data_IF_686599358484
#
_entry.id   IF_686599358484
#
_cell.length_a   1.000
_cell.length_b   1.000
_cell.length_c   1.000
_cell.angle_alpha   90.00
_cell.angle_beta   90.00
_cell.angle_gamma   90.00
#
_symmetry.space_group_name_H-M   'P 1'
#
loop_
_entity.id
_entity.type
_entity.pdbx_description
1 polymer ?
#
# COMPACT_ATOMS: atom_id res chain seq x y z
N UNK A 1 19.52 32.06 -4.45
CA UNK A 1 19.06 32.87 -3.01
C UNK A 1 17.52 33.10 -2.64
N UNK A 2 16.88 32.47 -1.98
CA UNK A 2 15.64 32.79 -1.79
C UNK A 2 15.94 34.10 -0.55
N UNK A 3 15.43 35.23 -0.60
CA UNK A 3 15.23 36.35 0.03
C UNK A 3 13.82 37.21 0.38
N UNK A 4 13.70 37.51 2.07
CA UNK A 4 12.29 37.81 2.11
C UNK A 4 12.08 39.24 1.45
N UNK A 5 10.62 39.04 0.93
CA UNK A 5 9.69 39.72 0.26
C UNK A 5 9.66 41.17 1.36
N UNK A 6 10.52 42.10 0.10
CA UNK A 6 10.11 43.53 1.22
C UNK A 6 8.66 43.35 1.46
N UNK A 7 9.23 44.71 2.47
CA UNK A 7 7.70 45.20 3.61
C UNK A 7 7.27 46.31 2.50
N UNK A 8 5.69 46.09 2.53
CA UNK A 8 5.09 46.94 1.61
C UNK A 8 5.41 48.31 2.41
N UNK A 9 5.71 49.11 3.30
CA UNK A 9 5.96 50.00 3.92
C UNK A 9 6.95 49.70 5.06
N UNK A 10 7.83 50.76 5.28
CA UNK A 10 9.35 50.80 6.35
C UNK A 10 8.77 50.64 7.50
N UNK A 11 7.52 51.21 7.73
CA UNK A 11 6.50 51.15 9.20
C UNK A 11 5.74 50.29 9.28
N UNK A 12 5.12 49.33 8.19
CA UNK A 12 4.38 48.25 8.08
C UNK A 12 4.30 47.61 9.20
N UNK A 13 5.32 46.96 10.42
CA UNK A 13 5.40 46.35 11.25
C UNK A 13 5.48 46.92 12.32
N UNK A 14 5.28 48.51 12.44
CA UNK A 14 5.55 49.16 13.73
C UNK A 14 3.55 48.91 14.66
N UNK A 15 2.62 48.35 13.74
CA UNK A 15 1.60 47.70 14.72
C UNK A 15 1.68 46.29 13.81
N UNK A 16 2.26 45.33 14.11
CA UNK A 16 2.41 43.61 13.46
C UNK A 16 0.68 43.30 13.78
N UNK A 17 -0.59 43.43 14.44
CA UNK A 17 -1.28 42.99 14.53
C UNK A 17 -2.17 43.49 13.36
N UNK A 18 -2.05 45.12 13.10
CA UNK A 18 -2.65 45.67 11.96
C UNK A 18 -2.31 45.16 11.08
N UNK A 19 -0.97 45.10 11.09
CA UNK A 19 -0.62 44.55 9.77
C UNK A 19 -0.94 43.10 9.33
N UNK A 20 -0.76 42.30 9.86
CA UNK A 20 -0.92 41.04 9.56
C UNK A 20 -2.23 40.65 9.52
N UNK A 21 -3.26 41.70 9.96
CA UNK A 21 -4.82 41.71 10.08
C UNK A 21 -5.40 42.62 8.68
N UNK A 22 -3.82 42.94 7.86
CA UNK A 22 -4.37 43.59 6.50
C UNK A 22 -4.46 43.21 5.32
N UNK A 23 -4.92 43.14 3.94
CA UNK A 23 -4.50 42.33 2.75
C UNK A 23 -3.11 42.78 2.23
N UNK A 24 -2.69 43.74 2.85
CA UNK A 24 -1.25 44.36 2.77
C UNK A 24 -0.06 42.76 3.64
N UNK A 25 -0.50 42.87 4.62
CA UNK A 25 0.13 41.35 5.29
C UNK A 25 -0.16 39.91 4.91
N UNK A 26 -0.91 40.17 4.83
CA UNK A 26 -1.30 38.55 4.01
C UNK A 26 -0.78 38.27 2.76
N UNK A 27 -0.74 39.51 1.99
CA UNK A 27 -0.14 39.48 0.70
C UNK A 27 1.32 38.84 0.69
N UNK A 28 1.91 40.33 2.11
CA UNK A 28 3.30 39.51 2.23
C UNK A 28 3.47 38.24 2.55
N UNK A 29 3.07 37.73 4.00
CA UNK A 29 2.99 36.26 3.74
C UNK A 29 2.89 35.23 3.26
N UNK A 30 2.05 35.31 2.21
CA UNK A 30 2.12 34.99 0.88
C UNK A 30 3.27 34.43 0.08
N UNK A 31 3.69 35.90 -0.14
CA UNK A 31 4.91 35.87 -0.97
C UNK A 31 5.87 35.30 -0.31
N UNK A 32 6.07 35.46 1.48
CA UNK A 32 7.24 34.84 2.06
C UNK A 32 7.03 32.85 2.01
N UNK A 33 6.25 32.70 1.89
CA UNK A 33 5.72 31.15 1.70
C UNK A 33 6.20 31.02 -0.15
N UNK A 34 5.60 31.73 -0.89
CA UNK A 34 6.67 31.34 -1.85
C UNK A 34 8.08 31.43 -1.95
N UNK A 35 8.51 32.30 -1.49
CA UNK A 35 10.32 32.41 -1.21
C UNK A 35 10.87 31.52 -0.58
N UNK A 36 10.04 30.98 0.57
CA UNK A 36 10.06 29.36 1.21
C UNK A 36 9.37 28.79 1.39
N UNK A 37 9.18 27.77 0.32
CA UNK A 37 8.05 26.81 0.02
C UNK A 37 8.58 25.53 1.31
N UNK A 38 7.51 24.93 2.25
CA UNK A 38 7.57 23.85 2.70
C UNK A 38 6.86 22.46 1.65
N UNK A 39 7.41 21.68 1.81
CA UNK A 39 7.33 20.35 1.79
C UNK A 39 6.67 19.67 2.40
N UNK A 40 5.57 18.81 3.09
CA UNK A 40 5.09 17.81 4.38
C UNK A 40 6.08 16.53 3.94
N UNK A 41 6.14 16.28 2.40
CA UNK A 41 6.76 14.72 2.16
C UNK A 41 7.71 14.99 0.90
N UNK A 42 8.80 14.62 1.08
CA UNK A 42 9.99 14.43 0.71
C UNK A 42 11.01 13.46 -0.04
N UNK A 43 11.26 13.00 -0.50
CA UNK A 43 12.08 11.75 -1.13
C UNK A 43 13.44 11.71 -0.26
N UNK A 44 13.92 12.46 -0.10
CA UNK A 44 15.06 12.37 0.70
C UNK A 44 15.28 11.80 2.12
N UNK A 45 14.07 11.71 2.57
CA UNK A 45 13.24 11.06 4.03
C UNK A 45 13.36 9.92 3.66
N UNK A 46 13.63 8.82 2.35
CA UNK A 46 13.10 7.99 2.36
C UNK A 46 13.35 6.86 1.76
N UNK A 47 14.63 6.98 1.16
CA UNK A 47 15.75 6.19 0.47
C UNK A 47 15.99 4.78 0.61
N UNK A 48 15.67 4.58 1.81
CA UNK A 48 16.02 3.11 2.35
C UNK A 48 14.69 2.57 3.68
N UNK A 49 13.98 2.15 2.59
CA UNK A 49 13.01 1.51 2.91
C UNK A 49 12.83 0.03 3.45
N UNK A 50 12.68 -0.93 4.26
CA UNK A 50 12.42 -2.12 4.29
C UNK A 50 11.16 -2.45 3.78
N UNK A 51 11.73 -3.78 2.94
CA UNK A 51 10.37 -4.50 2.75
C UNK A 51 9.40 -5.05 3.57
N UNK A 52 9.54 -5.13 4.86
CA UNK A 52 8.51 -5.38 6.29
C UNK A 52 7.66 -3.72 6.50
N UNK A 53 8.56 -2.82 6.03
CA UNK A 53 7.89 -1.35 6.44
C UNK A 53 6.74 -1.04 4.88
N UNK A 54 7.25 -1.88 3.73
CA UNK A 54 6.49 -1.12 2.81
C UNK A 54 4.94 -2.61 2.69
N UNK A 55 5.57 -3.54 3.03
CA UNK A 55 4.41 -4.19 3.22
C UNK A 55 2.82 -4.10 4.46
N UNK A 56 3.89 -3.15 5.70
CA UNK A 56 2.79 -2.78 6.43
C UNK A 56 2.28 -1.66 6.19
N UNK A 57 2.32 -1.28 5.13
CA UNK A 57 2.02 0.28 4.50
C UNK A 57 0.94 -0.18 3.82
N UNK A 58 1.43 -1.11 2.64
CA UNK A 58 0.24 -2.15 2.13
C UNK A 58 -0.47 -2.59 2.39
N UNK A 59 -0.23 -3.53 3.52
CA UNK A 59 -1.97 -3.37 4.38
C UNK A 59 -3.11 -2.36 5.19
N UNK A 60 -2.14 -1.15 5.20
CA UNK A 60 -2.86 -0.16 5.66
C UNK A 60 -4.02 0.18 4.42
N UNK A 61 -3.31 0.09 3.39
CA UNK A 61 -4.12 0.59 2.08
C UNK A 61 -5.08 0.04 1.58
N UNK A 62 -4.79 -1.65 1.53
CA UNK A 62 -5.54 -2.52 1.33
C UNK A 62 -6.62 -2.65 2.17
N UNK A 63 -6.96 -2.16 3.20
CA UNK A 63 -7.82 -2.14 4.21
C UNK A 63 -8.49 -0.99 4.14
N UNK A 64 -7.37 -0.20 4.17
CA UNK A 64 -8.28 1.32 3.80
C UNK A 64 -9.25 1.20 2.76
N UNK A 65 -9.30 1.17 1.43
CA UNK A 65 -9.94 0.61 0.75
C UNK A 65 -10.63 -0.56 0.52
N UNK A 66 -10.48 -1.50 1.17
CA UNK A 66 -11.53 -2.22 1.83
C UNK A 66 -12.65 -1.41 2.70
N UNK A 67 -12.70 -0.79 3.56
CA UNK A 67 -13.13 -0.26 4.60
C UNK A 67 -14.03 0.88 4.36
N UNK A 68 -13.47 1.40 2.99
CA UNK A 68 -14.30 2.55 1.83
C UNK A 68 -13.87 3.92 3.08
N UNK A 69 -12.48 3.69 3.52
CA UNK A 69 -11.49 4.85 3.85
C UNK A 69 -10.90 5.72 2.77
N UNK A 70 -10.47 6.86 3.51
CA UNK A 70 -9.44 7.39 2.43
C UNK A 70 -8.16 6.73 2.43
N UNK A 71 -7.27 6.51 1.34
CA UNK A 71 -5.52 5.97 1.04
C UNK A 71 -5.09 7.15 1.44
N UNK A 72 -4.82 8.34 1.75
CA UNK A 72 -4.29 9.22 2.03
C UNK A 72 -3.64 9.31 3.16
N UNK A 73 -4.94 9.45 4.28
CA UNK A 73 -5.28 9.68 5.30
C UNK A 73 -4.85 8.69 5.95
N UNK A 74 -5.01 7.39 5.44
CA UNK A 74 -4.89 6.29 6.01
C UNK A 74 -3.05 5.89 5.82
N UNK A 75 -2.46 6.56 4.79
CA UNK A 75 -1.07 6.36 4.78
C UNK A 75 -0.57 7.63 5.45
N UNK A 76 -0.80 8.75 5.96
CA UNK A 76 -0.68 9.95 6.84
C UNK A 76 0.01 9.33 8.16
N UNK A 77 -1.51 8.71 8.85
CA UNK A 77 -1.11 7.89 9.91
C UNK A 77 0.39 7.09 10.15
N UNK A 78 1.01 6.55 9.31
CA UNK A 78 1.94 5.54 9.13
C UNK A 78 3.05 6.32 8.96
N UNK A 79 3.25 7.75 8.14
CA UNK A 79 4.34 8.76 7.49
C UNK A 79 3.59 9.61 7.89
N UNK A 80 4.14 10.05 9.62
CA UNK A 80 3.29 11.81 9.90
C UNK A 80 4.11 12.85 8.52
N UNK A 81 3.56 13.52 8.44
CA UNK A 81 4.31 15.17 7.87
C UNK A 81 5.15 15.74 8.40
N UNK A 82 6.47 15.91 7.94
CA UNK A 82 7.15 16.64 7.81
C UNK A 82 6.44 17.69 8.86
N UNK A 83 7.17 18.04 9.96
CA UNK A 83 7.01 19.95 10.80
C UNK A 83 7.44 20.72 10.35
N UNK A 84 7.00 21.74 10.24
CA UNK A 84 7.07 23.41 9.36
C UNK A 84 8.13 23.93 10.54
N UNK A 85 8.32 23.22 11.76
CA UNK A 85 9.40 23.82 12.74
C UNK A 85 11.04 24.06 11.53
N UNK A 86 11.36 22.67 11.33
CA UNK A 86 12.86 22.05 10.47
C UNK A 86 12.77 23.68 9.75
N UNK A 87 11.73 23.48 8.79
CA UNK A 87 11.99 24.69 7.57
C UNK A 87 12.24 26.13 7.95
N UNK A 88 11.31 26.63 8.95
CA UNK A 88 10.76 27.85 9.98
C UNK A 88 12.91 28.22 10.21
N UNK A 89 13.09 26.97 11.49
CA UNK A 89 14.36 27.30 12.06
C UNK A 89 15.42 27.65 11.25
N UNK A 90 15.42 26.58 10.06
CA UNK A 90 16.83 26.85 9.44
C UNK A 90 17.06 27.66 8.01
N UNK A 91 15.58 28.11 7.70
CA UNK A 91 15.81 28.85 6.51
C UNK A 91 14.95 30.21 6.86
N UNK A 92 13.51 30.35 7.10
CA UNK A 92 13.06 30.87 7.42
C UNK A 92 13.68 32.40 8.31
N UNK A 93 13.72 31.70 10.12
CA UNK A 93 13.70 32.30 11.00
C UNK A 93 15.16 33.07 10.91
N UNK A 94 16.20 32.80 10.25
CA UNK A 94 17.49 33.81 10.21
C UNK A 94 17.55 35.04 9.48
N UNK A 95 16.41 34.73 8.10
CA UNK A 95 16.17 35.80 7.25
C UNK A 95 15.48 36.96 8.36
N UNK A 96 14.42 36.34 8.64
CA UNK A 96 13.35 37.25 9.08
C UNK A 96 14.22 37.89 10.66
N UNK A 97 14.90 37.36 11.17
CA UNK A 97 15.85 38.43 12.11
C UNK A 97 16.95 38.97 11.46
N UNK A 98 17.24 38.95 10.12
CA UNK A 98 18.03 39.82 9.79
C UNK A 98 16.78 41.17 9.15
N UNK A 99 16.17 40.68 8.63
CA UNK A 99 15.07 41.83 8.14
C UNK A 99 14.45 42.64 9.48
N UNK A 100 14.15 42.09 10.25
CA UNK A 100 13.91 43.07 11.40
C UNK A 100 15.09 43.72 12.53
N UNK A 101 15.96 43.32 12.05
CA UNK A 101 17.19 44.05 13.13
C UNK A 101 17.99 45.11 11.77
N UNK A 102 17.67 44.88 10.56
CA UNK A 102 17.69 46.13 9.21
C UNK A 102 16.81 47.41 9.38
N UNK A 103 15.22 46.52 9.70
CA UNK A 103 14.49 47.46 9.78
C UNK A 103 14.54 48.45 11.20
N UNK A 104 15.40 47.94 12.39
CA UNK A 104 15.73 48.20 13.47
C UNK A 104 14.01 48.01 14.60
N UNK A 105 13.55 47.07 13.97
CA UNK A 105 12.17 46.67 14.69
C UNK A 105 12.88 45.81 15.84
N UNK A 106 11.77 45.55 17.08
CA UNK A 106 12.59 44.65 18.34
C UNK A 106 12.27 43.44 18.17
N UNK A 107 13.17 42.48 17.59
CA UNK A 107 12.50 41.18 17.48
C UNK A 107 11.61 40.39 19.38
N UNK A 108 10.67 41.41 19.37
CA UNK A 108 9.55 40.70 20.41
C UNK A 108 9.46 39.15 20.10
N UNK A 109 8.96 37.87 20.87
CA UNK A 109 8.56 36.61 20.46
C UNK A 109 7.28 36.83 20.09
N UNK A 110 6.46 37.86 20.21
CA UNK A 110 5.05 38.13 19.78
C UNK A 110 5.36 38.73 17.90
N UNK A 111 5.47 39.26 17.82
CA UNK A 111 5.97 39.51 16.34
C UNK A 111 6.48 38.43 15.71
N UNK A 112 7.28 37.38 16.31
CA UNK A 112 8.31 36.73 15.16
C UNK A 112 7.21 35.13 15.51
N UNK A 113 6.23 35.12 16.44
CA UNK A 113 5.41 34.02 16.56
C UNK A 113 4.13 33.99 15.65
N UNK A 114 3.60 35.52 15.38
CA UNK A 114 2.55 36.07 14.52
C UNK A 114 3.00 35.76 12.99
N UNK A 115 4.57 36.17 12.29
CA UNK A 115 4.96 35.76 11.31
C UNK A 115 5.22 34.26 11.05
N UNK A 116 5.47 33.54 12.22
CA UNK A 116 5.72 32.44 11.80
C UNK A 116 4.47 31.53 11.59
N UNK A 117 3.18 31.48 12.51
CA UNK A 117 1.83 31.43 12.48
C UNK A 117 1.51 31.08 11.27
N UNK A 118 1.44 32.78 10.59
CA UNK A 118 1.14 33.29 9.34
C UNK A 118 1.97 32.67 7.99
N UNK A 119 2.73 32.36 8.34
CA UNK A 119 3.81 31.93 7.19
C UNK A 119 3.44 29.72 7.31
N UNK A 120 4.03 29.07 8.54
CA UNK A 120 2.89 28.14 8.26
C UNK A 120 1.49 27.92 8.10
N UNK A 121 0.69 28.90 8.00
CA UNK A 121 -0.80 28.61 7.11
C UNK A 121 -0.61 28.87 5.80
N UNK A 122 -0.24 29.98 5.42
CA UNK A 122 0.51 30.00 4.09
C UNK A 122 1.06 28.50 3.15
N UNK A 123 2.08 28.61 3.86
CA UNK A 123 2.73 27.43 3.29
C UNK A 123 2.30 26.23 3.40
N UNK A 124 1.30 25.70 4.17
CA UNK A 124 0.41 24.60 4.58
C UNK A 124 -0.26 24.31 3.46
N UNK A 125 -0.87 25.97 3.17
CA UNK A 125 -2.17 26.15 1.69
C UNK A 125 -1.51 26.02 0.51
N UNK A 126 -0.26 25.65 0.48
CA UNK A 126 0.35 25.61 -0.91
C UNK A 126 1.60 24.42 -1.31
N UNK A 127 1.33 24.24 -0.20
CA UNK A 127 1.84 22.36 0.14
C UNK A 127 1.17 21.33 -0.89
N UNK A 128 1.06 20.70 -2.31
CA UNK A 128 1.19 19.95 -2.76
C UNK A 128 1.10 19.03 -3.04
N UNK A 129 2.65 18.60 -1.47
CA UNK A 129 3.34 17.34 -1.28
C UNK A 129 2.45 16.09 -0.98
N UNK A 130 2.54 14.82 -1.47
CA UNK A 130 1.63 13.72 -0.91
C UNK A 130 2.17 12.85 -0.37
N UNK A 131 1.68 11.98 0.60
CA UNK A 131 2.81 10.88 0.46
C UNK A 131 3.17 9.93 -0.30
N UNK A 132 2.26 9.74 -1.09
CA UNK A 132 3.18 9.05 -2.64
C UNK A 132 4.17 9.85 -2.98
N UNK A 133 4.69 10.83 -3.02
CA UNK A 133 5.95 11.33 -3.18
C UNK A 133 7.01 10.61 -2.32
N UNK A 134 6.68 10.52 -1.46
CA UNK A 134 7.84 9.14 -0.56
C UNK A 134 8.18 8.46 -1.18
N UNK A 135 7.69 7.53 -2.33
CA UNK A 135 7.86 5.96 -3.16
C UNK A 135 8.53 6.61 -4.66
N UNK A 136 8.87 5.56 -4.65
CA UNK A 136 9.70 5.77 -5.97
C UNK A 136 9.09 4.03 -7.11
N UNK A 137 9.24 4.58 -8.20
CA UNK A 137 8.86 3.20 -9.04
C UNK A 137 9.62 1.69 -8.68
N UNK A 138 10.64 1.82 -7.61
CA UNK A 138 11.36 0.47 -7.29
C UNK A 138 11.24 0.76 -5.59
N UNK A 139 9.65 1.22 -5.34
CA UNK A 139 9.44 0.68 -3.60
C UNK A 139 8.53 -0.21 -3.79
N UNK A 140 9.23 -1.23 -3.67
CA UNK A 140 8.09 -2.40 -3.87
C UNK A 140 7.14 -2.94 -2.52
N UNK A 141 5.90 -3.73 -2.42
CA UNK A 141 5.74 -4.73 -1.90
C UNK A 141 5.41 -6.24 -2.02
N UNK A 142 5.16 -7.14 -1.69
CA UNK A 142 4.31 -8.24 -1.72
C UNK A 142 2.96 -8.00 -1.55
N UNK A 143 2.37 -8.85 -2.60
CA UNK A 143 0.31 -8.32 -2.88
C UNK A 143 0.59 -9.94 -2.79
N UNK A 144 -0.75 -10.04 -2.53
CA UNK A 144 -1.34 -11.83 -2.31
C UNK A 144 -2.69 -10.90 -2.65
N UNK A 145 -3.40 -12.11 -3.97
CA UNK A 145 -4.96 -12.25 -3.95
C UNK A 145 -5.46 -13.70 -3.50
N UNK A 146 -6.23 -13.78 -2.88
CA UNK A 146 -6.32 -15.20 -2.28
C UNK A 146 -7.64 -15.42 -3.37
N UNK A 147 -7.90 -16.67 -3.35
CA UNK A 147 -9.29 -17.45 -3.84
C UNK A 147 -9.91 -17.44 -3.12
N UNK A 148 -11.40 -16.63 -2.28
CA UNK A 148 -11.87 -16.77 -1.46
C UNK A 148 -13.34 -16.33 -1.88
N UNK A 149 -14.64 -16.81 -1.11
CA UNK A 149 -15.46 -15.80 -0.96
C UNK A 149 -15.86 -15.50 0.74
N UNK A 150 -14.84 -15.91 1.49
CA UNK A 150 -14.85 -15.37 2.98
C UNK A 150 -13.75 -14.10 3.45
N UNK A 151 -14.55 -13.48 4.69
CA UNK A 151 -13.72 -12.45 4.77
C UNK A 151 -12.64 -12.34 5.73
N UNK A 152 -12.43 -13.55 6.12
CA UNK A 152 -11.37 -13.89 7.42
C UNK A 152 -10.60 -14.79 7.01
N UNK A 153 -9.16 -14.73 7.55
CA UNK A 153 -8.51 -15.62 6.85
C UNK A 153 -8.52 -16.86 7.10
N UNK A 154 -8.48 -17.34 8.92
CA UNK A 154 -8.69 -19.02 9.20
C UNK A 154 -10.10 -19.47 7.98
N UNK A 155 -11.22 -18.95 7.91
CA UNK A 155 -12.35 -19.11 7.69
C UNK A 155 -12.25 -19.40 5.93
N UNK A 156 -10.71 -18.94 5.73
CA UNK A 156 -10.56 -19.19 3.61
C UNK A 156 -9.70 -20.29 3.23
N UNK A 157 -8.90 -21.28 4.69
CA UNK A 157 -8.91 -22.66 4.06
C UNK A 157 -8.93 -23.82 3.69
N UNK A 158 -7.99 -24.42 2.73
CA UNK A 158 -8.42 -25.34 2.46
C UNK A 158 -7.63 -26.77 3.09
N UNK A 159 -8.38 -27.67 3.58
CA UNK A 159 -7.77 -28.58 4.50
C UNK A 159 -7.30 -29.87 3.54
N UNK A 160 -6.53 -30.32 3.94
CA UNK A 160 -6.11 -32.06 4.02
C UNK A 160 -6.11 -32.88 4.81
N UNK A 161 -6.75 -34.07 4.51
CA UNK A 161 -6.74 -35.55 5.30
C UNK A 161 -5.49 -36.18 6.32
N UNK A 162 -4.11 -35.63 5.37
CA UNK A 162 -3.03 -36.21 5.29
C UNK A 162 -2.50 -34.66 6.21
N UNK A 163 -0.98 -35.16 7.26
CA UNK A 163 -0.21 -34.05 7.19
C UNK A 163 0.69 -33.87 5.85
N UNK A 164 0.77 -34.46 4.92
CA UNK A 164 1.44 -34.09 3.80
C UNK A 164 0.60 -34.19 2.46
N UNK A 165 -0.20 -32.51 1.82
CA UNK A 165 -1.05 -33.23 1.33
C UNK A 165 -1.01 -33.72 -0.13
N UNK A 166 -1.70 -34.26 -0.39
CA UNK A 166 -1.94 -35.25 -1.83
C UNK A 166 -3.17 -34.95 -2.56
N UNK A 167 -3.49 -33.95 -3.69
CA UNK A 167 -4.66 -33.72 -4.29
C UNK A 167 -6.04 -34.79 -4.05
N UNK A 168 -5.69 -36.19 -4.20
CA UNK A 168 -6.23 -37.25 -3.79
C UNK A 168 -6.86 -37.12 -2.13
N UNK A 169 -6.13 -36.41 -1.37
CA UNK A 169 -6.66 -36.61 0.25
C UNK A 169 -7.15 -34.51 0.61
N UNK A 170 -7.44 -33.72 -0.53
CA UNK A 170 -7.83 -32.66 -0.17
C UNK A 170 -9.27 -32.90 -0.15
N UNK A 171 -10.04 -32.25 0.96
CA UNK A 171 -11.26 -32.29 1.81
C UNK A 171 -12.15 -31.16 0.63
N UNK A 172 -13.08 -31.38 -0.11
CA UNK A 172 -14.05 -31.29 -1.01
C UNK A 172 -15.09 -30.40 -0.61
N UNK A 173 -14.57 -29.27 0.33
CA UNK A 173 -14.88 -27.77 0.74
C UNK A 173 -15.58 -26.73 -0.09
N UNK A 174 -16.24 -25.95 0.13
CA UNK A 174 -16.63 -24.54 -0.21
C UNK A 174 -15.63 -23.96 -1.05
N UNK A 175 -14.63 -23.74 -0.04
CA UNK A 175 -13.09 -22.87 -0.89
C UNK A 175 -12.21 -23.52 -1.71
N UNK A 176 -12.34 -24.74 -1.87
CA UNK A 176 -11.61 -25.60 -2.34
C UNK A 176 -12.20 -25.14 -3.93
N UNK A 177 -13.30 -25.67 -3.79
CA UNK A 177 -14.90 -25.74 -4.58
C UNK A 177 -14.52 -24.37 -5.58
N UNK A 178 -14.21 -23.19 -4.63
CA UNK A 178 -14.46 -21.78 -5.28
C UNK A 178 -12.81 -21.40 -5.46
N UNK A 179 -11.74 -21.69 -4.96
CA UNK A 179 -10.40 -21.90 -5.39
C UNK A 179 -10.49 -22.14 -6.53
N UNK A 180 -10.69 -23.73 -7.36
CA UNK A 180 -10.75 -24.20 -8.10
C UNK A 180 -11.23 -23.51 -9.48
N UNK A 181 -12.09 -23.04 -9.29
CA UNK A 181 -13.55 -22.51 -10.18
C UNK A 181 -12.41 -20.95 -10.68
N UNK A 182 -11.51 -20.68 -9.82
CA UNK A 182 -10.74 -19.49 -10.16
C UNK A 182 -9.75 -19.81 -10.83
N UNK A 183 -9.39 -20.63 -10.15
CA UNK A 183 -7.97 -21.65 -10.75
C UNK A 183 -8.44 -22.09 -12.13
N UNK A 184 -9.68 -22.46 -12.86
CA UNK A 184 -10.02 -22.85 -14.06
C UNK A 184 -10.65 -24.12 -13.97
N UNK A 185 -10.55 -24.44 -13.28
CA UNK A 185 -11.16 -26.35 -13.25
C UNK A 185 -12.46 -26.42 -12.81
N UNK A 186 -12.78 -27.63 -13.05
CA UNK A 186 -14.24 -28.03 -12.42
C UNK A 186 -13.79 -28.94 -11.20
N UNK A 187 -14.74 -29.25 -10.41
CA UNK A 187 -14.72 -30.27 -9.31
C UNK A 187 -14.65 -31.53 -10.19
N UNK A 188 -15.53 -31.73 -11.09
CA UNK A 188 -14.93 -33.20 -11.56
C UNK A 188 -14.14 -33.17 -12.59
N UNK A 189 -13.13 -32.28 -12.85
CA UNK A 189 -11.87 -32.21 -14.01
C UNK A 189 -10.84 -32.65 -12.96
N UNK A 190 -10.90 -31.64 -11.44
CA UNK A 190 -10.16 -32.25 -10.29
C UNK A 190 -9.78 -33.36 -9.88
N UNK A 191 -11.22 -33.75 -9.32
CA UNK A 191 -11.48 -35.44 -9.12
C UNK A 191 -11.13 -36.47 -9.75
N UNK A 192 -11.06 -36.24 -11.22
CA UNK A 192 -10.91 -37.39 -11.99
C UNK A 192 -8.78 -37.43 -12.22
N UNK A 193 -8.73 -36.18 -12.11
CA UNK A 193 -7.27 -35.64 -12.14
C UNK A 193 -6.22 -36.16 -11.28
N UNK A 194 -6.98 -35.97 -10.34
CA UNK A 194 -6.71 -36.36 -9.01
C UNK A 194 -6.54 -37.35 -7.92
N UNK A 195 -7.55 -38.45 -8.99
CA UNK A 195 -8.24 -39.53 -7.96
C UNK A 195 -8.53 -39.39 -6.88
N UNK A 196 -9.47 -37.92 -6.51
CA UNK A 196 -10.31 -37.41 -5.12
C UNK A 196 -11.48 -38.06 -5.34
N UNK A 197 -11.61 -39.17 -4.25
CA UNK A 197 -12.60 -39.28 -3.54
C UNK A 197 -13.15 -38.81 -2.69
N UNK A 198 -13.19 -38.01 -1.88
CA UNK A 198 -13.68 -37.40 -0.71
C UNK A 198 -15.08 -36.79 -0.85
N UNK A 199 -16.11 -37.32 0.37
CA UNK A 199 -16.97 -37.13 0.38
C UNK A 199 -16.78 -35.49 0.12
N UNK A 200 -17.83 -34.73 -1.04
CA UNK A 200 -17.88 -33.45 -0.95
C UNK A 200 -18.61 -32.73 0.42
N UNK A 201 -18.72 -31.38 0.94
CA UNK A 201 -19.22 -30.80 2.02
C UNK A 201 -20.23 -30.38 0.70
N UNK A 202 -21.01 -29.17 0.75
CA UNK A 202 -22.16 -28.22 0.73
C UNK A 202 -21.62 -27.78 -0.54
N UNK A 203 -22.35 -28.51 -1.85
CA UNK A 203 -21.88 -27.39 -3.02
C UNK A 203 -21.93 -25.87 -3.19
N UNK A 204 -20.90 -25.91 -3.78
CA UNK A 204 -20.60 -24.16 -4.19
C UNK A 204 -21.90 -23.56 -4.92
N UNK A 205 -22.81 -22.21 -4.40
CA UNK A 205 -23.50 -21.47 -5.13
C UNK A 205 -23.51 -21.35 -6.42
N UNK A 206 -23.73 -21.19 -7.82
CA UNK A 206 -23.45 -20.95 -9.07
C UNK A 206 -22.42 -19.94 -8.72
N UNK A 207 -20.83 -19.93 -8.93
CA UNK A 207 -19.87 -19.08 -9.48
C UNK A 207 -19.65 -19.08 -10.68
N UNK A 208 -19.02 -18.27 -11.26
CA UNK A 208 -18.37 -17.93 -12.21
C UNK A 208 -17.12 -18.33 -12.42
N UNK A 209 -16.91 -19.30 -13.48
CA UNK A 209 -16.00 -20.23 -13.71
C UNK A 209 -14.70 -18.89 -14.62
N UNK A 210 -13.08 -19.42 -14.39
CA UNK A 210 -12.60 -18.66 -15.43
C UNK A 210 -12.18 -20.07 -16.34
N UNK A 211 -12.81 -19.36 -17.50
CA UNK A 211 -12.45 -19.87 -19.36
C UNK A 211 -10.91 -21.07 -19.21
N UNK A 212 -10.08 -20.25 -19.11
CA UNK A 212 -8.51 -20.93 -19.30
C UNK A 212 -8.11 -21.41 -18.08
N UNK A 213 -7.69 -22.46 -17.46
CA UNK A 213 -6.45 -22.45 -16.24
C UNK A 213 -5.43 -21.48 -16.37
N UNK A 214 -5.18 -21.12 -15.09
CA UNK A 214 -3.96 -20.34 -14.73
C UNK A 214 -2.83 -20.95 -14.66
N UNK A 215 -2.98 -22.36 -14.52
CA UNK A 215 -1.80 -23.35 -14.59
C UNK A 215 -2.32 -25.00 -15.35
N UNK A 216 -0.83 -25.67 -15.53
CA UNK A 216 -1.48 -26.84 -16.22
C UNK A 216 -1.76 -27.62 -14.65
N UNK A 217 -2.85 -28.91 -15.02
CA UNK A 217 -3.17 -29.71 -13.81
C UNK A 217 -1.64 -30.00 -13.01
N UNK A 218 -0.84 -30.40 -13.79
CA UNK A 218 0.29 -30.96 -13.38
C UNK A 218 0.80 -30.20 -12.39
N UNK A 219 1.15 -28.80 -12.83
CA UNK A 219 1.08 -27.63 -11.87
C UNK A 219 0.64 -27.50 -10.24
N UNK A 220 -0.54 -27.74 -10.73
CA UNK A 220 -1.88 -27.51 -9.71
C UNK A 220 -1.28 -28.94 -8.96
N UNK A 221 -1.27 -29.99 -9.31
CA UNK A 221 -0.86 -31.03 -8.25
C UNK A 221 0.46 -30.66 -7.29
N UNK A 222 1.40 -30.27 -8.15
CA UNK A 222 2.95 -29.71 -7.45
C UNK A 222 2.89 -28.82 -6.49
N UNK A 223 2.05 -27.64 -6.85
CA UNK A 223 1.90 -26.52 -5.60
C UNK A 223 0.92 -27.54 -4.37
N UNK A 224 0.18 -28.54 -4.26
CA UNK A 224 -0.60 -28.79 -3.64
C UNK A 224 0.54 -30.16 -2.84
N UNK A 225 1.05 -30.67 -3.54
CA UNK A 225 1.93 -31.75 -3.07
C UNK A 225 3.05 -30.78 -2.18
N UNK A 226 3.50 -30.18 -2.48
CA UNK A 226 4.42 -29.01 -1.96
C UNK A 226 4.29 -27.93 -1.20
N UNK A 227 2.81 -27.94 -0.75
CA UNK A 227 1.96 -26.80 0.38
C UNK A 227 2.88 -27.06 1.85
N UNK A 228 3.54 -28.61 2.12
CA UNK A 228 3.87 -28.75 3.18
C UNK A 228 2.59 -28.36 4.45
N UNK A 229 1.60 -28.20 4.40
CA UNK A 229 0.26 -28.16 5.33
C UNK A 229 -1.07 -28.68 5.67
N UNK A 230 -1.32 -29.25 6.61
CA UNK A 230 -2.68 -29.52 6.25
C UNK A 230 -3.56 -28.61 5.97
N UNK A 231 -3.27 -27.43 6.25
CA UNK A 231 -4.06 -26.51 5.56
C UNK A 231 -3.77 -25.31 5.48
N UNK A 232 -4.59 -24.70 4.17
CA UNK A 232 -3.29 -23.54 3.35
C UNK A 232 -4.26 -23.05 2.48
N UNK A 233 -3.89 -21.93 1.85
CA UNK A 233 -4.74 -21.34 1.17
C UNK A 233 -4.36 -21.09 -0.59
N UNK A 234 -4.67 -21.17 -1.02
CA UNK A 234 -4.66 -21.01 -3.16
C UNK A 234 -4.55 -19.32 -3.44
N UNK A 235 -3.75 -18.66 -3.67
CA UNK A 235 -3.34 -17.49 -3.82
C UNK A 235 -2.54 -16.98 -5.16
N UNK A 236 -2.54 -15.53 -5.48
CA UNK A 236 -2.11 -15.32 -6.57
C UNK A 236 -0.55 -14.56 -5.97
N UNK A 237 0.30 -14.32 -6.06
CA UNK A 237 1.69 -13.85 -5.61
C UNK A 237 2.40 -12.90 -6.58
N UNK A 238 2.81 -11.48 -6.02
CA UNK A 238 3.71 -10.73 -7.00
C UNK A 238 4.36 -10.00 -6.16
N UNK A 239 5.29 -9.57 -6.46
CA UNK A 239 5.86 -8.03 -5.97
C UNK A 239 5.43 -6.91 -6.73
N UNK A 240 5.07 -5.69 -6.38
CA UNK A 240 4.49 -4.63 -7.07
C UNK A 240 5.06 -3.69 -6.49
N UNK A 241 5.21 -2.04 -7.27
CA UNK A 241 5.54 -0.90 -6.81
C UNK A 241 4.59 -0.16 -6.07
N UNK A 242 4.66 0.25 -4.70
CA UNK A 242 3.85 0.62 -3.72
C UNK A 242 3.00 1.93 -4.78
N UNK A 243 3.20 3.18 -5.73
CA UNK A 243 2.77 3.88 -6.41
C UNK A 243 1.70 3.24 -7.27
N UNK A 244 2.03 1.94 -7.71
CA UNK A 244 0.66 1.29 -8.77
C UNK A 244 -0.40 0.62 -7.28
N UNK A 245 -0.13 0.21 -6.33
CA UNK A 245 -1.03 0.06 -5.12
C UNK A 245 -1.98 0.89 -4.57
N UNK A 246 -1.22 2.05 -4.01
CA UNK A 246 -2.07 3.37 -4.12
C UNK A 246 -2.82 3.99 -5.31
N UNK A 247 -2.52 3.82 -6.81
CA UNK A 247 -3.49 3.95 -7.74
C UNK A 247 -4.69 2.88 -7.76
N UNK A 248 -4.77 1.68 -7.31
CA UNK A 248 -5.38 0.83 -7.49
C UNK A 248 -7.12 1.04 -7.23
N UNK A 249 -7.88 1.20 -8.12
CA UNK A 249 -8.90 0.82 -7.51
C UNK A 249 -9.66 -0.99 -7.54
N UNK A 250 -9.73 -1.15 -6.10
CA UNK A 250 -10.67 -2.50 -5.72
C UNK A 250 -11.68 -3.17 -5.44
N UNK A 251 -12.63 -2.10 -6.48
CA UNK A 251 -14.11 -2.30 -6.71
C UNK A 251 -14.16 -2.86 -8.25
N UNK A 252 -12.80 -2.59 -8.46
CA UNK A 252 -12.61 -2.99 -10.56
C UNK A 252 -12.13 -4.02 -10.85
N UNK A 253 -11.96 -4.93 -11.53
CA UNK A 253 -11.12 -6.15 -11.92
C UNK A 253 -9.96 -5.65 -12.21
N UNK A 254 -8.59 -6.11 -11.88
CA UNK A 254 -7.45 -6.19 -11.22
C UNK A 254 -6.48 -6.85 -12.42
N UNK A 255 -5.77 -6.49 -13.23
CA UNK A 255 -4.79 -7.77 -13.85
C UNK A 255 -3.44 -7.34 -13.01
N UNK A 256 -3.31 -8.61 -12.94
CA UNK A 256 -1.51 -9.37 -12.71
C UNK A 256 -0.87 -9.28 -13.81
N UNK A 257 -0.15 -8.54 -14.54
CA UNK A 257 0.79 -8.61 -15.30
C UNK A 257 1.53 -9.82 -15.95
N UNK A 258 2.15 -9.90 -14.81
CA UNK A 258 3.34 -11.59 -13.90
C UNK A 258 2.40 -11.75 -12.79
N UNK A 259 2.37 -12.97 -12.74
CA UNK A 259 1.90 -13.41 -10.76
C UNK A 259 2.43 -14.89 -10.87
N UNK A 260 2.29 -15.37 -9.63
CA UNK A 260 2.82 -16.86 -8.97
C UNK A 260 0.94 -17.34 -8.71
N UNK A 261 1.42 -18.13 -9.04
CA UNK A 261 0.30 -19.34 -8.04
C UNK A 261 0.83 -19.65 -7.02
N UNK A 262 0.07 -19.27 -5.77
CA UNK A 262 0.72 -19.97 -4.70
C UNK A 262 0.06 -21.17 -3.52
N UNK A 263 0.75 -22.22 -2.90
CA UNK A 263 0.11 -22.53 -1.33
C UNK A 263 0.54 -21.56 -0.60
N UNK A 264 -0.07 -20.62 0.22
CA UNK A 264 0.60 -20.16 1.26
C UNK A 264 -0.36 -21.07 2.70
N UNK A 265 0.47 -21.28 3.96
CA UNK A 265 -0.37 -21.58 5.13
C UNK A 265 0.36 -20.17 6.27
N UNK A 266 -0.99 -19.18 6.38
CA UNK A 266 -0.44 -18.03 7.26
C UNK A 266 -0.42 -18.38 8.44
N UNK A 267 -0.78 -19.35 8.87
CA UNK A 267 -0.44 -19.53 10.63
C UNK A 267 0.70 -20.21 11.33
N UNK A 268 0.87 -21.43 10.44
CA UNK A 268 2.28 -22.03 10.65
C UNK A 268 3.51 -21.61 9.65
N UNK A 269 3.44 -20.96 8.58
CA UNK A 269 4.44 -20.24 7.85
C UNK A 269 4.98 -21.70 6.89
N UNK A 270 4.39 -21.74 5.89
CA UNK A 270 4.86 -22.74 4.72
C UNK A 270 4.11 -22.21 3.45
N UNK A 271 4.87 -21.86 2.32
CA UNK A 271 4.61 -21.29 1.51
C UNK A 271 5.39 -22.19 -0.16
N UNK A 272 4.61 -22.31 -1.33
CA UNK A 272 5.03 -22.88 -2.32
C UNK A 272 4.40 -22.24 -3.85
N UNK A 273 5.11 -22.48 -4.76
CA UNK A 273 4.40 -21.20 -6.06
C UNK A 273 4.82 -21.54 -7.01
N UNK A 274 4.21 -21.71 -8.18
CA UNK A 274 4.76 -21.51 -9.73
C UNK A 274 3.94 -20.68 -10.17
N UNK A 275 4.77 -19.96 -11.18
CA UNK A 275 4.37 -19.02 -12.31
C UNK A 275 3.26 -19.38 -13.10
N UNK A 276 2.64 -18.30 -12.82
CA UNK A 276 1.22 -18.25 -14.01
C UNK A 276 1.42 -18.47 -15.14
N UNK A 277 0.61 -19.24 -16.04
CA UNK A 277 0.80 -19.29 -17.81
C UNK A 277 0.89 -17.99 -18.58
N UNK A 278 0.13 -17.05 -17.91
CA UNK A 278 0.04 -15.45 -18.56
C UNK A 278 -0.15 -14.73 -17.40
N UNK A 279 -0.98 -13.16 -17.82
CA UNK A 279 -1.41 -12.43 -16.95
C UNK A 279 -2.57 -12.72 -16.44
N UNK A 280 -3.13 -12.47 -15.54
CA UNK A 280 -4.16 -13.22 -14.83
C UNK A 280 -4.98 -11.83 -14.31
N UNK A 281 -6.47 -11.45 -15.07
CA UNK A 281 -7.41 -11.17 -14.11
C UNK A 281 -8.27 -11.15 -13.42
N UNK A 282 -8.03 -10.94 -12.10
CA UNK A 282 -9.18 -11.02 -10.84
C UNK A 282 -10.24 -10.20 -10.47
N UNK A 283 -11.58 -10.22 -10.22
CA UNK A 283 -12.78 -9.48 -9.93
C UNK A 283 -12.92 -9.18 -8.83
N UNK A 284 -13.78 -8.10 -7.90
CA UNK A 284 -13.62 -8.11 -6.65
C UNK A 284 -14.30 -9.26 -5.83
N UNK A 285 -15.44 -10.08 -6.48
CA UNK A 285 -16.07 -11.39 -6.46
C UNK A 285 -15.31 -12.51 -6.38
N UNK A 286 -13.90 -12.30 -7.23
CA UNK A 286 -12.61 -13.69 -7.70
C UNK A 286 -12.16 -14.00 -6.13
N UNK A 287 -12.30 -13.21 -5.03
CA UNK A 287 -11.04 -13.57 -4.03
C UNK A 287 -11.40 -11.83 -3.59
N UNK A 288 -9.55 -12.09 -2.35
CA UNK A 288 -9.58 -10.41 -1.54
C UNK A 288 -8.35 -10.37 -1.71
N UNK A 289 -7.64 -9.09 -1.70
CA UNK A 289 -6.14 -8.58 -1.80
C UNK A 289 -6.04 -9.05 -0.61
N UNK A 290 -4.64 -9.13 -0.34
CA UNK A 290 -3.88 -9.34 1.57
C UNK A 290 -1.96 -8.31 0.71
N UNK A 291 -1.71 -8.45 1.60
CA UNK A 291 -0.09 -7.71 1.42
C UNK A 291 0.63 -9.45 2.69
N UNK A 292 1.86 -8.96 2.34
CA UNK A 292 3.33 -9.16 3.45
C UNK A 292 2.55 -8.99 4.54
N UNK A 293 1.98 -7.56 5.12
CA UNK A 293 1.67 -6.80 5.92
C UNK A 293 0.65 -7.11 6.51
N UNK A 294 -0.49 -8.09 5.70
CA UNK A 294 -1.23 -8.68 6.82
C UNK A 294 -1.43 -10.50 7.41
N UNK A 295 0.18 -10.97 7.36
CA UNK A 295 0.49 -12.13 7.87
C UNK A 295 1.18 -12.39 8.83
N UNK A 296 1.30 -13.09 9.40
CA UNK A 296 2.25 -13.36 10.68
C UNK A 296 3.84 -13.83 9.96
N UNK A 297 3.08 -14.75 9.08
CA UNK A 297 4.71 -14.72 7.84
C UNK A 297 4.60 -14.34 6.56
N UNK A 298 5.15 -13.65 5.67
CA UNK A 298 5.02 -13.12 4.90
C UNK A 298 5.91 -14.17 3.92
N UNK A 299 5.67 -14.46 2.39
CA UNK A 299 6.74 -15.38 1.93
C UNK A 299 7.78 -14.91 1.59
N UNK A 300 8.82 -13.89 1.58
CA UNK A 300 9.87 -13.50 1.94
C UNK A 300 10.20 -13.84 3.06
N UNK A 301 9.73 -13.72 4.08
CA UNK A 301 10.20 -14.59 5.32
C UNK A 301 10.00 -15.78 5.81
N UNK A 302 9.13 -16.65 4.87
CA UNK A 302 9.27 -17.95 5.23
C UNK A 302 10.10 -18.50 4.20
N UNK A 303 10.94 -18.40 3.02
CA UNK A 303 11.75 -19.44 2.51
C UNK A 303 12.69 -18.14 2.13
N UNK A 304 13.06 -17.21 2.44
CA UNK A 304 14.39 -16.09 2.33
C UNK A 304 14.02 -16.03 0.39
N UNK A 305 13.27 -16.04 -0.21
CA UNK A 305 13.50 -15.84 -1.58
C UNK A 305 14.04 -15.08 -1.93
N UNK A 306 14.91 -15.41 -2.78
CA UNK A 306 15.76 -13.75 -3.61
C UNK A 306 13.79 -13.23 -4.63
N UNK A 307 13.93 -11.92 -4.82
CA UNK A 307 12.58 -11.89 -5.49
C UNK A 307 12.74 -11.58 -6.59
N UNK A 308 13.67 -10.52 -7.47
CA UNK A 308 13.85 -10.33 -8.56
C UNK A 308 12.79 -10.27 -9.70
N UNK A 309 12.46 -11.76 -9.90
CA UNK A 309 11.88 -12.96 -11.02
C UNK A 309 10.41 -12.58 -10.00
N UNK A 310 9.78 -12.16 -9.44
CA UNK A 310 8.17 -11.87 -8.97
C UNK A 310 8.01 -10.42 -9.12
N UNK A 311 8.88 -8.87 -9.23
CA UNK A 311 8.57 -8.17 -9.71
C UNK A 311 7.50 -8.63 -11.01
N UNK A 312 6.46 -7.65 -10.48
CA UNK A 312 5.01 -7.63 -11.68
C UNK A 312 4.66 -6.00 -11.97
N UNK A 313 3.53 -6.05 -12.85
CA UNK A 313 2.54 -4.93 -12.65
C UNK A 313 1.53 -5.34 -12.73
N UNK A 314 0.54 -4.26 -11.98
CA UNK A 314 -1.27 -4.59 -11.84
C UNK A 314 -1.56 -2.99 -12.72
N UNK A 315 -2.42 -3.25 -12.97
CA UNK A 315 -3.90 -2.13 -14.13
C UNK A 315 -4.75 -2.46 -13.15
N UNK A 316 -5.84 -1.78 -13.53
CA UNK A 316 -7.25 -1.50 -13.57
C UNK A 316 -8.01 -1.22 -14.86
#
# INVERSE_FOLDING_TARGET
MSSVPALPAPSALADPNAFFSSDAGERWLGLLADEFPHSRYWRDRSDCWSLKSLNALAARIIDARYEGHDVEEAMEAEFRPVDFWATWHHEVAPEIRSLLRETGIADDGETFDAIRDGWEDHAAARDESSVSDLFASYDYCELLFRFTNERWLDDSLVFSHRPWPDAAELCMTPNLQFALANLGYTVSEFRKASANRRPSGQPLPRSRRRRAPILTYEQLAEIIDNACSTSFLFCLYAVVPIPQLIALDLTRPVTFEKCWVATLDPLNGTYFDVAANGPVTVSPGDGRFLSGGDLRWSPENICCLHTPHYHARLRN
#
